data_IF_876472030309
#
_entry.id   IF_876472030309
#
_cell.length_a   1.000
_cell.length_b   1.000
_cell.length_c   1.000
_cell.angle_alpha   90.00
_cell.angle_beta   90.00
_cell.angle_gamma   90.00
#
_symmetry.space_group_name_H-M   'P 1'
#
loop_
_entity.id
_entity.type
_entity.pdbx_description
1 polymer ?
#
# COMPACT_ATOMS: atom_id res chain seq x y z
N UNK A 1 15.34 -6.46 3.98
CA UNK A 1 16.96 -6.53 3.54
C UNK A 1 17.38 -4.85 3.44
N UNK A 2 18.14 -4.63 2.60
CA UNK A 2 19.07 -3.64 1.85
C UNK A 2 17.86 -2.61 1.19
N UNK A 3 18.04 -1.01 2.03
CA UNK A 3 17.54 0.03 1.08
C UNK A 3 18.30 0.15 -0.68
N UNK A 4 19.13 -0.45 -0.86
CA UNK A 4 19.68 -0.29 -2.12
C UNK A 4 19.43 -1.76 -2.28
N UNK A 5 18.93 -2.94 -1.61
CA UNK A 5 17.90 -3.58 -2.50
C UNK A 5 16.44 -3.65 -2.98
N UNK A 6 15.89 -2.46 -2.05
CA UNK A 6 14.51 -2.41 -2.18
C UNK A 6 14.41 -1.06 -3.43
N UNK A 7 15.30 -0.41 -3.64
CA UNK A 7 15.53 0.22 -4.46
C UNK A 7 15.67 -0.53 -6.17
N UNK A 8 16.06 -2.05 -5.81
CA UNK A 8 15.91 -2.51 -7.29
C UNK A 8 14.56 -3.01 -7.69
N UNK A 9 14.26 -3.12 -6.69
CA UNK A 9 12.51 -3.54 -6.86
C UNK A 9 11.28 -2.53 -6.99
N UNK A 10 11.53 -0.94 -6.71
CA UNK A 10 10.74 -0.15 -6.48
C UNK A 10 10.39 0.42 -8.29
N UNK A 11 10.93 -0.28 -9.00
CA UNK A 11 10.47 0.12 -10.54
C UNK A 11 8.91 -1.18 -10.88
N UNK A 12 8.89 -2.06 -9.87
CA UNK A 12 7.75 -2.90 -10.15
C UNK A 12 6.34 -2.63 -9.66
N UNK A 13 6.93 -1.15 -8.90
CA UNK A 13 6.12 -1.22 -7.63
C UNK A 13 5.60 0.68 -7.72
N UNK A 14 5.89 1.35 -9.06
CA UNK A 14 6.82 2.56 -9.23
C UNK A 14 5.74 3.52 -8.67
N UNK A 15 4.63 3.40 -8.08
CA UNK A 15 3.45 4.51 -7.49
C UNK A 15 3.94 4.20 -6.10
N UNK A 16 4.47 3.33 -5.34
CA UNK A 16 4.85 3.26 -4.20
C UNK A 16 6.17 4.01 -3.63
N UNK A 17 6.45 3.76 -2.08
CA UNK A 17 7.38 5.15 -1.87
C UNK A 17 8.23 4.27 -0.39
N UNK A 18 8.99 4.31 -0.89
CA UNK A 18 9.93 4.15 0.59
C UNK A 18 9.81 4.89 1.75
N UNK A 19 9.70 4.84 2.59
CA UNK A 19 9.82 5.36 3.58
C UNK A 19 10.70 5.04 4.59
N UNK A 20 10.85 5.66 5.87
CA UNK A 20 11.71 4.97 6.93
C UNK A 20 11.12 5.23 8.21
N UNK A 21 10.54 4.92 9.08
CA UNK A 21 10.35 5.18 10.09
C UNK A 21 10.87 4.47 11.49
N UNK A 22 11.41 5.43 12.80
CA UNK A 22 11.97 4.81 13.57
C UNK A 22 12.98 3.96 13.49
N UNK A 23 13.53 4.15 12.03
CA UNK A 23 14.39 2.87 11.22
C UNK A 23 13.90 1.73 10.78
N UNK A 24 12.62 1.85 10.31
CA UNK A 24 11.97 0.48 9.93
C UNK A 24 11.65 1.26 8.75
N UNK A 25 11.89 -0.02 7.22
CA UNK A 25 12.11 0.52 6.24
C UNK A 25 10.40 -0.12 5.86
N UNK A 26 9.76 0.61 4.77
CA UNK A 26 8.47 0.70 4.44
C UNK A 26 8.03 0.62 3.74
N UNK A 27 7.09 0.45 2.54
CA UNK A 27 6.53 0.86 1.10
C UNK A 27 4.90 1.29 2.20
N UNK A 28 4.72 2.69 1.22
CA UNK A 28 3.86 3.62 1.56
C UNK A 28 3.56 3.91 0.06
N UNK A 29 1.76 3.98 -0.30
CA UNK A 29 0.85 4.37 -1.29
C UNK A 29 -0.20 4.99 -0.55
N UNK A 30 -0.74 6.45 -1.14
CA UNK A 30 -1.86 6.80 -0.99
C UNK A 30 -2.98 6.55 -1.61
N UNK A 31 -4.10 7.17 -1.92
CA UNK A 31 -5.24 7.24 -2.75
C UNK A 31 -6.17 8.59 -2.29
N UNK A 32 -6.81 8.94 -2.64
CA UNK A 32 -7.72 9.75 -2.56
C UNK A 32 -9.36 9.35 -2.81
N UNK A 33 -9.87 8.81 -2.09
CA UNK A 33 -10.92 7.75 -2.07
C UNK A 33 -12.51 9.55 -2.75
N UNK A 34 -13.57 8.90 -2.95
CA UNK A 34 -14.90 9.30 -3.36
C UNK A 34 -15.51 10.10 -2.37
N UNK A 35 -15.54 8.73 -1.03
CA UNK A 35 -16.26 9.09 0.52
C UNK A 35 -15.54 8.21 1.39
N UNK A 36 -15.88 8.76 2.44
CA UNK A 36 -15.61 7.99 3.51
C UNK A 36 -15.71 6.54 3.84
N UNK A 37 -17.16 5.97 3.01
CA UNK A 37 -17.45 4.46 2.96
C UNK A 37 -16.86 4.33 1.81
N UNK A 38 -16.41 4.87 0.76
CA UNK A 38 -15.47 3.75 -0.32
C UNK A 38 -14.08 3.93 0.23
N UNK A 39 -13.47 4.30 1.46
CA UNK A 39 -12.46 3.94 2.03
C UNK A 39 -12.73 2.83 2.56
N UNK A 40 -13.49 2.49 3.22
CA UNK A 40 -13.59 1.09 3.65
C UNK A 40 -14.17 0.39 2.86
N UNK A 41 -14.90 0.10 1.66
CA UNK A 41 -14.73 -0.77 0.90
C UNK A 41 -13.40 -0.84 0.20
N UNK A 42 -12.58 0.04 -0.21
CA UNK A 42 -11.23 -0.14 -0.84
C UNK A 42 -10.56 -1.30 0.45
N UNK A 43 -10.11 -0.87 1.61
CA UNK A 43 -9.83 -1.70 3.40
C UNK A 43 -10.21 -3.18 2.44
N UNK A 44 -11.79 -3.35 2.54
CA UNK A 44 -12.31 -4.77 2.15
C UNK A 44 -11.64 -5.23 1.10
N UNK A 45 -11.38 -4.80 0.30
CA UNK A 45 -10.99 -5.42 -1.23
C UNK A 45 -9.41 -5.79 -0.60
N UNK A 46 -9.18 -5.00 -0.17
CA UNK A 46 -7.14 -5.10 0.48
C UNK A 46 -7.15 -6.13 0.99
N UNK A 47 -7.86 -6.41 2.54
CA UNK A 47 -7.73 -7.30 3.02
C UNK A 47 -8.42 -8.83 3.04
N UNK A 48 -9.03 -8.91 2.11
CA UNK A 48 -9.37 -10.42 0.89
C UNK A 48 -7.71 -10.61 0.34
N UNK A 49 -7.23 -9.71 -0.30
CA UNK A 49 -6.12 -9.89 -0.77
C UNK A 49 -5.14 -10.62 0.15
N UNK A 50 -4.70 -9.47 1.09
CA UNK A 50 -3.70 -9.63 2.66
C UNK A 50 -4.10 -11.09 3.22
N UNK A 51 -5.08 -11.11 3.10
CA UNK A 51 -5.47 -12.55 3.90
C UNK A 51 -4.98 -13.98 2.88
N UNK A 52 -5.20 -13.72 1.72
CA UNK A 52 -5.10 -14.63 0.88
C UNK A 52 -3.37 -15.18 1.00
N UNK A 53 -2.63 -13.77 0.91
CA UNK A 53 -0.97 -13.70 1.04
C UNK A 53 -0.87 -14.26 1.79
N UNK A 54 -1.70 -14.59 3.34
CA UNK A 54 -1.04 -14.67 4.84
C UNK A 54 -0.09 -13.20 4.61
N UNK A 55 -0.17 -12.10 4.58
CA UNK A 55 0.93 -10.53 4.87
C UNK A 55 0.00 -9.68 4.86
N UNK A 56 0.00 -9.09 6.20
CA UNK A 56 -1.03 -7.86 6.34
C UNK A 56 -0.27 -6.59 6.79
N UNK A 57 -0.90 -5.63 5.43
CA UNK A 57 -0.17 -4.13 5.80
C UNK A 57 -1.30 -3.61 6.64
N UNK A 58 -0.29 -2.34 7.09
CA UNK A 58 -1.40 -1.69 7.58
C UNK A 58 -2.24 -0.45 7.17
N UNK A 59 -3.28 -0.26 7.28
CA UNK A 59 -4.69 0.36 6.73
C UNK A 59 -5.04 1.52 7.10
N UNK A 60 -4.88 3.24 6.60
CA UNK A 60 -5.41 4.17 7.58
C UNK A 60 -5.87 4.84 6.57
N UNK A 61 -7.26 4.83 7.26
CA UNK A 61 -8.02 5.73 6.69
C UNK A 61 -7.67 7.06 7.36
N UNK A 62 -7.02 8.49 6.85
CA UNK A 62 -6.36 9.64 7.03
C UNK A 62 -7.52 10.88 6.90
N UNK A 63 -8.27 11.34 7.81
CA UNK A 63 -9.11 12.32 7.48
C UNK A 63 -10.32 11.36 6.76
N UNK A 64 -11.24 11.89 6.07
CA UNK A 64 -12.23 11.60 5.27
C UNK A 64 -12.05 10.83 4.03
N UNK A 65 -10.85 10.64 3.34
CA UNK A 65 -11.25 10.16 2.27
C UNK A 65 -9.41 9.99 1.75
N UNK A 66 -8.66 10.01 2.53
CA UNK A 66 -6.90 9.72 1.78
C UNK A 66 -7.16 8.47 2.86
N UNK A 67 -7.21 7.59 2.15
CA UNK A 67 -6.19 5.45 2.03
C UNK A 67 -5.29 5.69 2.09
N UNK A 68 -4.14 5.74 3.38
CA UNK A 68 -2.69 4.75 3.31
C UNK A 68 -2.81 3.52 3.40
N UNK A 69 -2.07 3.33 2.50
CA UNK A 69 -1.38 1.51 2.92
C UNK A 69 -0.05 1.58 2.88
N UNK A 70 0.81 0.81 4.10
CA UNK A 70 1.91 0.44 4.56
C UNK A 70 2.16 -0.71 4.74
N UNK A 71 3.42 -1.11 3.73
CA UNK A 71 3.90 -2.44 4.07
C UNK A 71 5.46 -3.13 4.10
N UNK A 72 5.23 -3.83 5.41
CA UNK A 72 6.13 -4.43 5.86
C UNK A 72 6.56 -5.39 6.66
N UNK A 73 7.48 -6.12 6.87
CA UNK A 73 7.56 -7.86 7.39
C UNK A 73 7.92 -7.60 9.03
N UNK A 74 7.19 -7.49 9.77
CA UNK A 74 7.38 -6.97 11.30
C UNK A 74 8.06 -8.16 11.89
N UNK A 75 8.45 -9.33 11.51
CA UNK A 75 9.51 -10.23 12.17
C UNK A 75 10.67 -9.69 12.04
N UNK A 76 11.01 -8.97 10.60
CA UNK A 76 12.63 -8.68 10.49
C UNK A 76 12.78 -7.66 10.54
N UNK A 77 11.88 -6.70 10.84
CA UNK A 77 11.61 -5.12 11.30
C UNK A 77 11.98 -4.58 10.31
N UNK A 78 11.57 -4.85 9.01
CA UNK A 78 11.66 -4.10 7.81
C UNK A 78 11.02 -5.02 6.34
N UNK A 79 11.79 -4.12 5.38
CA UNK A 79 11.74 -5.10 4.23
C UNK A 79 11.82 -6.48 3.32
N UNK A 80 10.71 -7.10 3.01
CA UNK A 80 11.04 -8.66 2.02
C UNK A 80 10.86 -8.49 1.22
N UNK A 81 11.02 -9.38 -0.21
CA UNK A 81 10.55 -9.43 -1.06
C UNK A 81 8.93 -9.96 -1.09
N UNK A 82 7.91 -10.51 -0.05
CA UNK A 82 7.25 -10.54 -0.24
C UNK A 82 5.95 -9.21 0.42
N UNK A 83 6.89 -8.21 0.75
CA UNK A 83 6.31 -6.87 0.86
C UNK A 83 6.05 -6.13 -0.55
N UNK A 84 7.11 -6.42 -1.45
CA UNK A 84 6.81 -6.32 -2.95
C UNK A 84 6.26 -6.51 -3.91
N UNK A 85 5.77 -7.72 -3.72
CA UNK A 85 4.79 -8.94 -3.84
C UNK A 85 3.18 -8.32 -3.63
N UNK A 86 3.31 -7.98 -2.60
CA UNK A 86 1.58 -7.67 -2.00
C UNK A 86 1.56 -6.31 -2.48
N UNK A 87 2.80 -5.20 -2.46
CA UNK A 87 2.32 -4.03 -3.33
C UNK A 87 1.94 -4.51 -4.85
N UNK A 88 2.40 -5.18 -5.41
CA UNK A 88 2.34 -5.30 -6.62
C UNK A 88 0.89 -6.20 -6.73
N UNK A 89 0.07 -7.00 -5.89
CA UNK A 89 -0.76 -7.38 -6.03
C UNK A 89 -2.35 -6.26 -6.08
N UNK A 90 -1.79 -5.79 -4.87
CA UNK A 90 -2.94 -4.34 -4.81
C UNK A 90 -2.65 -3.43 -6.07
N UNK A 91 -1.76 -3.31 -6.62
CA UNK A 91 -1.69 -2.28 -8.11
C UNK A 91 -2.36 -2.78 -8.94
N UNK A 92 -2.86 -4.00 -9.04
CA UNK A 92 -3.75 -4.82 -9.97
C UNK A 92 -5.45 -4.95 -9.70
N UNK A 93 -5.75 -4.13 -8.23
CA UNK A 93 -6.89 -4.92 -7.65
C UNK A 93 -8.13 -3.48 -8.45
N UNK A 94 -8.85 -3.92 -8.58
CA UNK A 94 -9.96 -2.77 -9.51
C UNK A 94 -11.10 -2.33 -8.32
N UNK A 95 -10.08 -0.79 -8.37
CA UNK A 95 -10.84 0.31 -7.12
C UNK A 95 -11.03 1.67 -8.29
N UNK A 96 -10.99 1.95 -9.55
CA UNK A 96 -11.04 3.11 -10.16
C UNK A 96 -12.22 3.53 -9.89
N UNK A 97 -13.48 2.80 -9.28
CA UNK A 97 -14.77 2.86 -9.07
C UNK A 97 -14.51 3.74 -7.53
N UNK A 98 -13.86 3.44 -6.93
CA UNK A 98 -13.80 4.27 -5.70
C UNK A 98 -12.48 5.18 -5.30
N UNK A 99 -12.31 5.43 -6.14
CA UNK A 99 -10.88 6.38 -6.39
C UNK A 99 -11.63 7.82 -7.10
N UNK A 100 -11.73 9.16 -6.32
CA UNK A 100 -11.21 10.57 -6.56
C UNK A 100 -10.92 10.61 -7.92
N UNK A 101 -11.42 11.02 -9.07
CA UNK A 101 -10.74 11.29 -10.47
C UNK A 101 -9.82 12.44 -9.89
N UNK A 102 -8.52 12.37 -10.04
CA UNK A 102 -7.86 13.86 -10.52
C UNK A 102 -8.43 15.26 -10.73
N UNK A 103 -8.38 16.20 -10.39
CA UNK A 103 -8.68 17.09 -11.62
C UNK A 103 -8.23 17.33 -12.91
N UNK A 104 -8.90 17.08 -13.89
CA UNK A 104 -7.99 17.29 -15.30
C UNK A 104 -7.89 18.86 -15.55
N UNK A 105 -6.48 18.71 -15.27
CA UNK A 105 -5.63 20.15 -15.42
C UNK A 105 -6.18 20.87 -16.94
#
# INVERSE_FOLDING_TARGET
MSEDAAHTLMPQVAEWNLVNEDGVMKLRRSWAVKTFTKGLEFFRIVAVLAENEGHHPDLHLVGWNNVTIEIWTHAVGGLTENDFILAAKIDKLDVLDLLRRKPSD
#
